data_IF_315803573980
#
_entry.id   IF_315803573980
#
_cell.length_a   1.000
_cell.length_b   1.000
_cell.length_c   1.000
_cell.angle_alpha   90.00
_cell.angle_beta   90.00
_cell.angle_gamma   90.00
#
_symmetry.space_group_name_H-M   'P 1'
#
loop_
_entity.id
_entity.type
_entity.pdbx_description
1 polymer ?
#
# COMPACT_ATOMS: atom_id res chain seq x y z
N UNK A 1 7.06 2.92 18.15
CA UNK A 1 7.63 1.90 17.48
C UNK A 1 8.97 1.39 17.68
N UNK A 2 9.16 1.40 18.95
CA UNK A 2 10.76 0.44 19.72
C UNK A 2 10.92 -0.72 19.41
N UNK A 3 9.71 -1.74 19.23
CA UNK A 3 9.83 -2.79 19.18
C UNK A 3 9.91 -3.23 17.64
N UNK A 4 9.99 -2.25 16.15
CA UNK A 4 10.64 -2.89 15.66
C UNK A 4 10.92 -4.45 15.38
N UNK A 5 11.45 -5.07 14.46
CA UNK A 5 10.07 -4.91 13.51
C UNK A 5 9.14 -5.79 14.00
N UNK A 6 8.78 -5.91 15.19
CA UNK A 6 7.53 -6.56 15.76
C UNK A 6 7.83 -7.72 15.41
N UNK A 7 6.09 -8.87 15.50
CA UNK A 7 6.17 -10.09 15.40
C UNK A 7 6.05 -10.54 14.19
N UNK A 8 6.80 -11.99 13.90
CA UNK A 8 7.07 -12.56 12.95
C UNK A 8 5.59 -12.32 11.84
N UNK A 9 5.68 -12.22 10.70
CA UNK A 9 4.70 -12.01 9.59
C UNK A 9 3.74 -13.38 9.84
N UNK A 10 2.47 -13.14 9.82
CA UNK A 10 1.98 -14.78 9.59
C UNK A 10 0.62 -14.59 8.99
N UNK A 11 0.38 -12.73 8.16
CA UNK A 11 -0.50 -12.29 7.07
C UNK A 11 -0.25 -11.00 6.84
N UNK A 12 -0.01 -10.62 5.86
CA UNK A 12 0.33 -9.61 5.14
C UNK A 12 -0.62 -8.13 5.54
N UNK A 13 -1.90 -8.55 5.49
CA UNK A 13 -3.51 -8.07 6.16
C UNK A 13 -3.21 -7.67 7.64
N UNK A 14 -2.36 -8.13 8.50
CA UNK A 14 -2.48 -7.44 9.48
C UNK A 14 -2.29 -6.29 10.52
N UNK A 15 -3.30 -5.74 10.56
CA UNK A 15 -3.21 -4.09 10.64
C UNK A 15 -2.51 -3.92 11.91
N UNK A 16 -1.91 -4.78 12.97
CA UNK A 16 -0.70 -4.59 13.99
C UNK A 16 0.22 -4.39 13.39
N UNK A 17 0.49 -4.89 12.32
CA UNK A 17 2.32 -5.19 11.77
C UNK A 17 2.93 -3.74 12.36
N UNK A 18 4.21 -3.53 12.36
CA UNK A 18 4.81 -2.48 12.63
C UNK A 18 4.76 -1.58 11.04
N UNK A 19 5.56 -2.60 10.19
CA UNK A 19 5.21 -1.39 9.17
C UNK A 19 4.09 -0.90 8.06
N UNK A 20 2.85 -1.54 8.70
CA UNK A 20 1.61 -0.45 8.70
C UNK A 20 1.68 0.50 9.31
N UNK A 21 2.31 0.95 10.52
CA UNK A 21 2.24 1.58 11.66
C UNK A 21 3.34 3.09 10.58
N UNK A 22 4.76 2.05 10.01
CA UNK A 22 5.75 3.13 10.24
C UNK A 22 4.69 4.06 8.73
N UNK A 23 4.44 3.26 7.74
CA UNK A 23 3.62 4.13 6.55
C UNK A 23 2.43 5.12 7.19
N UNK A 24 1.85 4.87 8.00
CA UNK A 24 0.79 5.66 8.13
C UNK A 24 1.34 6.96 9.13
N UNK A 25 2.23 6.57 10.08
CA UNK A 25 3.34 7.46 10.45
C UNK A 25 3.93 8.76 9.32
N UNK A 26 4.31 7.70 8.54
CA UNK A 26 4.86 8.80 7.41
C UNK A 26 3.72 9.69 6.65
N UNK A 27 2.43 9.08 6.63
CA UNK A 27 1.40 9.95 6.01
C UNK A 27 0.96 11.21 7.01
N UNK A 28 1.18 10.72 8.70
CA UNK A 28 0.77 11.87 9.68
C UNK A 28 2.33 13.25 9.13
N UNK A 29 3.11 13.05 8.62
CA UNK A 29 4.49 13.99 7.83
C UNK A 29 4.98 13.90 8.90
N UNK A 30 5.54 12.40 9.76
CA UNK A 30 6.78 12.76 10.49
C UNK A 30 8.31 12.63 9.40
N UNK A 31 9.26 12.89 9.55
CA UNK A 31 10.70 13.25 9.47
C UNK A 31 11.92 12.32 9.70
N UNK A 32 12.45 12.04 8.76
CA UNK A 32 13.99 11.83 9.85
C UNK A 32 14.43 12.94 10.90
N UNK A 33 14.43 14.25 10.70
CA UNK A 33 14.74 15.12 12.51
C UNK A 33 13.75 14.73 13.34
N UNK A 34 13.02 13.96 12.78
CA UNK A 34 11.84 13.76 14.25
C UNK A 34 12.24 12.79 15.49
N UNK A 35 11.86 12.49 16.37
CA UNK A 35 12.74 11.73 17.86
C UNK A 35 12.66 10.27 17.25
N UNK A 36 13.45 9.63 17.56
CA UNK A 36 13.18 7.55 17.54
C UNK A 36 13.10 7.62 15.76
N UNK A 37 12.50 8.28 15.07
CA UNK A 37 13.06 7.82 13.58
C UNK A 37 14.29 7.06 12.44
N UNK A 38 15.58 8.10 13.36
CA UNK A 38 16.33 7.57 12.94
C UNK A 38 16.89 6.22 13.36
N UNK A 39 16.86 5.65 14.84
CA UNK A 39 17.06 4.49 15.20
C UNK A 39 16.04 3.56 14.95
N UNK A 40 14.91 3.20 14.10
CA UNK A 40 14.23 2.56 12.71
C UNK A 40 14.41 2.55 11.48
N UNK A 41 15.18 3.65 11.32
CA UNK A 41 15.52 3.71 10.10
C UNK A 41 16.82 2.81 10.03
N UNK A 42 17.69 3.03 10.44
CA UNK A 42 19.08 2.03 10.67
C UNK A 42 18.40 0.75 10.86
N UNK A 43 17.66 0.45 11.81
CA UNK A 43 17.43 -1.67 11.71
C UNK A 43 16.52 -1.63 10.61
N UNK A 44 15.71 -0.71 10.07
CA UNK A 44 15.72 -1.06 8.28
C UNK A 44 16.51 -1.28 7.00
N UNK A 45 17.06 -0.37 7.34
CA UNK A 45 18.66 -0.28 6.27
C UNK A 45 19.80 -1.97 6.85
N UNK A 46 19.75 -2.00 8.36
CA UNK A 46 20.30 -3.20 8.41
C UNK A 46 19.59 -4.21 7.82
N UNK A 47 18.72 -4.55 7.88
CA UNK A 47 17.80 -5.80 6.94
C UNK A 47 17.52 -5.69 5.39
N UNK A 48 18.33 -4.80 4.65
CA UNK A 48 18.08 -4.66 3.04
C UNK A 48 18.99 -6.09 2.76
N UNK A 49 18.14 -6.75 2.15
CA UNK A 49 18.94 -7.88 0.75
C UNK A 49 19.78 -7.51 0.30
N UNK A 50 20.39 -8.57 -0.42
CA UNK A 50 21.32 -8.46 -1.30
C UNK A 50 20.91 -8.20 -2.91
N UNK A 51 19.83 -8.51 -3.21
CA UNK A 51 18.99 -7.71 -4.29
C UNK A 51 18.48 -6.43 -4.15
N UNK A 52 18.04 -6.28 -2.84
CA UNK A 52 17.77 -4.43 -2.52
C UNK A 52 16.57 -4.23 -1.64
N UNK A 53 15.59 -5.06 -1.79
CA UNK A 53 14.16 -4.71 -0.64
C UNK A 53 14.39 -5.01 0.50
N UNK A 54 13.68 -4.59 1.67
CA UNK A 54 14.06 -4.85 2.66
C UNK A 54 13.54 -5.87 3.66
N UNK A 55 13.60 -6.52 4.02
CA UNK A 55 13.69 -7.80 4.60
C UNK A 55 12.74 -7.61 5.85
N UNK A 56 11.65 -8.47 6.11
CA UNK A 56 10.92 -8.54 7.98
C UNK A 56 10.95 -10.13 7.89
N UNK A 57 10.51 -10.08 9.57
CA UNK A 57 11.19 -11.63 9.85
C UNK A 57 9.22 -12.47 9.20
N UNK A 58 9.39 -13.44 8.76
CA UNK A 58 8.02 -14.18 8.48
C UNK A 58 8.06 -15.62 8.43
N UNK A 59 7.20 -16.41 8.58
CA UNK A 59 7.04 -17.89 8.71
C UNK A 59 5.65 -18.11 7.76
N UNK A 60 6.08 -18.72 7.09
CA UNK A 60 5.44 -19.58 5.81
C UNK A 60 5.30 -21.04 6.34
N UNK A 61 4.41 -21.95 6.82
CA UNK A 61 4.07 -22.93 6.49
C UNK A 61 4.18 -23.95 5.46
N UNK A 62 4.97 -25.17 5.82
CA UNK A 62 5.00 -26.06 4.78
C UNK A 62 4.45 -26.13 3.49
N UNK A 63 3.22 -26.14 3.68
CA UNK A 63 2.02 -26.55 2.82
C UNK A 63 1.37 -25.41 2.13
N UNK A 64 2.49 -24.26 2.44
CA UNK A 64 2.06 -23.28 1.67
C UNK A 64 3.33 -23.01 0.70
N UNK A 65 4.10 -24.30 0.89
CA UNK A 65 5.54 -23.78 0.18
C UNK A 65 6.98 -23.22 0.79
N UNK A 66 6.46 -22.89 2.23
CA UNK A 66 7.60 -22.33 2.61
C UNK A 66 8.57 -23.39 3.49
N UNK A 67 9.07 -23.03 4.62
CA UNK A 67 10.08 -23.45 5.75
C UNK A 67 9.21 -24.58 6.89
N UNK A 68 8.26 -23.57 6.91
CA UNK A 68 7.46 -23.67 8.12
C UNK A 68 8.26 -22.89 9.66
N UNK A 69 9.89 -22.14 9.42
CA UNK A 69 10.33 -21.70 10.47
C UNK A 69 10.20 -20.13 9.92
N UNK A 70 11.00 -19.49 11.24
CA UNK A 70 11.24 -18.30 11.18
C UNK A 70 12.24 -17.52 9.96
N UNK A 71 12.15 -16.78 9.47
CA UNK A 71 13.27 -16.67 7.93
C UNK A 71 12.79 -14.62 7.94
N UNK A 72 14.31 -14.30 7.31
CA UNK A 72 14.28 -13.33 7.35
C UNK A 72 13.89 -13.16 5.51
N UNK A 73 12.74 -12.43 4.91
CA UNK A 73 12.09 -12.31 3.68
C UNK A 73 11.77 -10.88 3.30
N UNK A 74 10.82 -11.22 2.09
CA UNK A 74 10.16 -9.82 1.68
C UNK A 74 9.13 -10.33 0.53
N UNK A 75 8.34 -9.88 0.80
CA UNK A 75 7.09 -9.88 -0.26
C UNK A 75 6.84 -8.54 -1.17
N UNK A 76 6.19 -8.30 -2.30
CA UNK A 76 5.87 -7.44 -2.80
C UNK A 76 4.09 -6.69 -1.92
N UNK A 77 3.93 -7.72 -0.81
CA UNK A 77 2.80 -7.14 0.02
C UNK A 77 3.37 -5.92 0.77
N UNK A 78 4.86 -6.42 1.12
CA UNK A 78 5.28 -5.39 2.20
C UNK A 78 6.59 -4.37 1.83
N UNK A 79 7.33 -5.08 1.18
CA UNK A 79 8.55 -4.39 0.51
C UNK A 79 8.32 -2.76 -0.01
N UNK A 80 7.27 -2.67 -0.59
CA UNK A 80 6.96 -1.79 -1.67
C UNK A 80 6.63 -0.40 -0.33
N UNK A 81 5.99 -0.79 0.77
CA UNK A 81 5.45 -0.11 1.36
C UNK A 81 6.66 0.37 3.03
N UNK A 82 7.18 -0.43 2.74
CA UNK A 82 8.87 0.33 3.45
C UNK A 82 9.04 1.42 2.51
N UNK A 83 9.75 1.22 1.51
CA UNK A 83 10.48 1.81 0.92
C UNK A 83 9.54 3.46 0.39
N UNK A 84 7.82 2.96 0.26
CA UNK A 84 7.43 4.49 0.26
C UNK A 84 7.15 5.21 1.48
N UNK A 85 7.23 4.38 2.89
CA UNK A 85 7.65 5.14 4.07
C UNK A 85 8.74 6.08 3.71
N UNK A 86 10.09 5.10 3.92
CA UNK A 86 11.66 5.76 3.71
C UNK A 86 11.45 7.41 3.11
N UNK A 87 10.88 6.91 1.54
CA UNK A 87 11.09 7.60 0.98
C UNK A 87 10.12 9.57 1.56
N UNK A 88 8.94 8.95 2.40
CA UNK A 88 8.00 10.07 2.61
C UNK A 88 9.16 10.87 3.77
N UNK A 89 9.63 9.94 4.45
CA UNK A 89 10.52 10.18 5.57
C UNK A 89 11.41 11.26 5.43
N UNK A 90 12.38 11.31 4.39
CA UNK A 90 13.14 12.19 3.43
C UNK A 90 14.65 11.42 3.43
N UNK A 91 14.52 10.08 3.40
CA UNK A 91 15.40 9.10 2.86
C UNK A 91 15.58 8.65 1.16
N UNK A 92 15.04 9.32 0.16
CA UNK A 92 14.71 9.39 -1.23
C UNK A 92 16.76 9.18 -1.54
N UNK A 93 17.69 9.90 -0.59
CA UNK A 93 19.10 10.07 -1.26
C UNK A 93 19.76 9.08 -0.47
N UNK A 94 19.28 7.54 0.24
CA UNK A 94 19.53 7.08 0.69
C UNK A 94 19.93 5.41 -0.09
N UNK A 95 21.25 4.93 -0.97
CA UNK A 95 21.50 4.53 -1.71
C UNK A 95 20.79 3.04 -0.96
N UNK A 96 20.70 2.51 -0.36
CA UNK A 96 19.98 1.38 -0.21
C UNK A 96 18.35 1.50 -0.36
N UNK A 97 18.03 2.52 -0.16
CA UNK A 97 16.34 2.96 -0.63
C UNK A 97 16.56 3.35 -2.06
N UNK A 98 17.14 3.72 -3.03
CA UNK A 98 17.26 3.98 -4.18
C UNK A 98 17.53 2.38 -4.90
N UNK A 99 18.62 1.60 -4.14
CA UNK A 99 18.27 0.20 -4.76
C UNK A 99 17.24 -0.75 -4.67
N UNK A 100 16.33 -0.63 -3.52
CA UNK A 100 15.32 -1.07 -3.27
C UNK A 100 14.29 -0.64 -4.12
N UNK A 101 14.37 0.68 -4.38
CA UNK A 101 13.10 0.91 -5.39
C UNK A 101 13.58 0.35 -6.63
N UNK A 102 14.55 0.74 -7.22
CA UNK A 102 15.12 -0.29 -8.64
C UNK A 102 14.50 -1.33 -8.82
N UNK A 103 14.77 -2.05 -7.80
CA UNK A 103 14.80 -3.65 -8.17
C UNK A 103 13.22 -3.89 -7.68
N UNK A 104 12.65 -3.37 -7.04
CA UNK A 104 11.18 -3.62 -6.75
C UNK A 104 10.36 -3.25 -8.45
N UNK A 105 10.92 -1.91 -8.52
CA UNK A 105 10.06 -1.71 -9.84
C UNK A 105 10.44 -2.25 -11.27
N UNK A 106 11.66 -2.81 -11.04
CA UNK A 106 11.82 -3.69 -12.04
C UNK A 106 10.93 -5.08 -12.48
N UNK A 107 10.30 -5.72 -11.12
CA UNK A 107 9.52 -6.69 -11.26
C UNK A 107 8.08 -6.44 -11.85
N UNK A 108 8.17 -5.32 -12.57
CA UNK A 108 6.47 -5.23 -12.92
C UNK A 108 6.53 -5.90 -14.15
N UNK A 109 5.26 -6.42 -14.62
CA UNK A 109 5.00 -7.65 -16.17
C UNK A 109 3.65 -6.28 -16.76
N UNK A 110 4.20 -7.14 -17.73
CA UNK A 110 2.69 -6.31 -18.80
C UNK A 110 1.13 -6.46 -18.53
N UNK A 111 0.90 -6.61 -17.46
CA UNK A 111 -0.57 -6.57 -16.32
C UNK A 111 0.16 -6.13 -14.83
N UNK A 112 0.83 -5.42 -14.49
CA UNK A 112 0.95 -5.06 -13.27
C UNK A 112 2.18 -6.19 -12.54
N UNK A 113 2.11 -5.98 -11.25
CA UNK A 113 2.79 -6.57 -10.37
C UNK A 113 2.21 -7.88 -9.91
N UNK A 114 3.51 -9.15 -9.96
CA UNK A 114 3.14 -10.54 -9.55
C UNK A 114 2.76 -10.20 -8.06
N UNK A 115 2.33 -11.25 -7.43
CA UNK A 115 2.70 -12.29 -6.19
C UNK A 115 4.26 -12.72 -5.89
N UNK A 116 5.50 -12.13 -6.27
CA UNK A 116 6.43 -12.75 -5.48
C UNK A 116 7.14 -11.79 -4.36
N UNK A 117 7.80 -13.27 -3.84
CA UNK A 117 8.81 -13.03 -2.60
C UNK A 117 10.09 -13.72 -2.84
N UNK A 118 11.01 -13.27 -1.67
CA UNK A 118 12.24 -13.27 -1.59
C UNK A 118 12.57 -15.03 -1.69
N UNK A 119 13.60 -15.51 -2.32
CA UNK A 119 14.27 -16.74 -2.34
C UNK A 119 14.03 -17.13 -0.79
N UNK A 120 14.46 -16.81 -0.05
CA UNK A 120 14.45 -17.42 1.18
C UNK A 120 13.20 -17.75 1.70
N UNK A 121 11.70 -17.24 1.09
CA UNK A 121 10.59 -17.93 1.72
C UNK A 121 9.89 -19.25 0.64
N UNK A 122 11.20 -19.82 -0.10
CA UNK A 122 11.14 -21.06 -0.82
C UNK A 122 10.63 -21.14 -1.99
N UNK A 123 9.14 -22.03 -2.09
CA UNK A 123 8.10 -21.90 -3.70
C UNK A 123 6.53 -21.28 -2.96
N UNK A 124 6.80 -20.47 -1.99
CA UNK A 124 5.60 -19.57 -1.53
C UNK A 124 4.85 -19.29 -2.88
N UNK A 125 3.80 -19.21 -2.98
CA UNK A 125 3.07 -18.43 -3.92
C UNK A 125 1.32 -18.05 -3.27
N UNK A 126 0.97 -16.82 -3.49
CA UNK A 126 0.06 -16.38 -3.09
C UNK A 126 -1.59 -17.04 -3.50
N UNK A 127 -2.79 -17.03 -3.24
CA UNK A 127 -3.77 -18.27 -3.63
C UNK A 127 -4.59 -17.54 -4.67
N UNK A 128 -3.58 -18.00 -6.13
CA UNK A 128 -4.09 -17.47 -7.66
C UNK A 128 -3.69 -17.85 -8.84
N UNK A 129 -3.47 -17.49 -9.68
CA UNK A 129 -2.69 -17.94 -11.13
C UNK A 129 -1.63 -17.22 -11.20
N UNK A 130 -0.40 -17.93 -11.85
CA UNK A 130 0.77 -17.46 -11.73
C UNK A 130 0.82 -16.31 -12.70
N UNK A 131 -0.07 -16.06 -13.66
CA UNK A 131 -0.27 -14.65 -14.64
C UNK A 131 -0.86 -13.66 -14.20
N UNK A 132 -1.71 -14.13 -13.04
CA UNK A 132 -2.06 -13.16 -12.58
C UNK A 132 -1.41 -11.99 -12.07
N UNK A 133 -1.72 -10.86 -11.72
CA UNK A 133 -1.46 -9.37 -11.33
C UNK A 133 -1.88 -9.43 -9.98
N UNK A 134 -1.08 -9.05 -8.82
CA UNK A 134 -1.18 -9.05 -7.85
C UNK A 134 -1.60 -7.94 -7.39
N UNK A 135 -3.46 -7.27 -7.00
CA UNK A 135 -3.64 -6.26 -6.77
C UNK A 135 -3.27 -5.61 -5.72
N UNK A 136 -2.85 -6.04 -4.24
CA UNK A 136 -2.41 -5.43 -3.71
C UNK A 136 -0.56 -4.97 -3.90
N UNK A 137 -0.05 -5.59 -4.14
CA UNK A 137 1.57 -5.89 -4.66
C UNK A 137 1.26 -4.59 -5.55
N UNK A 138 0.48 -4.33 -6.80
CA UNK A 138 0.70 -3.28 -7.83
C UNK A 138 0.09 -2.03 -6.89
N UNK A 139 -0.44 -1.84 -6.11
CA UNK A 139 -1.20 -0.96 -5.21
C UNK A 139 0.09 -0.29 -4.15
N UNK A 140 0.68 -1.36 -3.52
CA UNK A 140 1.87 -1.21 -2.79
C UNK A 140 3.06 -0.42 -3.80
N UNK A 141 3.15 -1.10 -4.96
CA UNK A 141 4.48 -0.50 -5.90
C UNK A 141 3.91 0.91 -6.33
N UNK A 142 2.20 1.27 -6.94
CA UNK A 142 2.12 2.76 -7.02
C UNK A 142 2.38 3.04 -5.77
N UNK A 143 1.98 3.16 -4.57
CA UNK A 143 2.28 3.89 -3.86
C UNK A 143 3.96 4.56 -3.53
N UNK A 144 4.89 3.30 -3.29
CA UNK A 144 6.29 3.41 -3.51
C UNK A 144 6.92 4.61 -5.04
N UNK A 145 6.11 4.09 -5.88
CA UNK A 145 6.20 5.34 -6.69
C UNK A 145 5.74 6.08 -6.79
N UNK A 146 4.62 6.65 -5.76
CA UNK A 146 3.77 7.98 -6.00
C UNK A 146 4.27 8.88 -5.00
N UNK A 147 5.58 8.24 -3.93
CA UNK A 147 6.45 9.00 -2.75
C UNK A 147 7.75 9.31 -3.83
N UNK A 148 7.94 8.54 -4.29
CA UNK A 148 9.24 8.68 -5.04
C UNK A 148 9.12 10.06 -6.44
N UNK A 149 10.61 10.82 -6.97
CA UNK A 149 10.90 11.76 -8.42
C UNK A 149 9.52 11.16 -9.41
N UNK A 150 9.56 13.03 -9.71
CA UNK A 150 8.34 12.87 -10.58
C UNK A 150 8.46 12.01 -11.90
N UNK A 151 9.80 11.71 -12.26
CA UNK A 151 10.00 10.99 -13.55
C UNK A 151 9.51 9.31 -13.46
N UNK A 152 9.37 8.98 -11.96
CA UNK A 152 8.54 7.62 -11.62
C UNK A 152 7.29 7.42 -11.80
N UNK A 153 6.75 9.03 -11.19
CA UNK A 153 5.49 8.64 -11.22
C UNK A 153 4.84 8.71 -12.25
N UNK A 154 5.26 9.06 -13.74
CA UNK A 154 4.84 9.53 -15.08
C UNK A 154 5.55 8.20 -15.37
N UNK A 155 6.46 6.94 -15.12
CA UNK A 155 6.90 6.26 -15.53
C UNK A 155 5.98 4.89 -16.50
N UNK A 156 6.97 4.36 -17.37
CA UNK A 156 6.00 3.32 -17.87
C UNK A 156 5.76 2.33 -16.73
N UNK A 157 6.74 1.50 -15.82
CA UNK A 157 5.79 0.93 -14.57
C UNK A 157 4.35 1.55 -13.70
N UNK A 158 4.52 2.82 -13.42
CA UNK A 158 3.00 3.46 -13.28
C UNK A 158 1.97 3.50 -13.92
N UNK A 159 2.68 3.81 -14.80
CA UNK A 159 1.38 4.01 -16.04
C UNK A 159 0.64 1.85 -16.08
N UNK A 160 1.71 1.45 -16.25
CA UNK A 160 1.11 -0.48 -16.32
C UNK A 160 0.37 -0.52 -15.35
N UNK A 161 0.58 0.19 -13.84
CA UNK A 161 0.27 -0.41 -12.76
C UNK A 161 -1.09 0.03 -12.67
N UNK A 162 -1.46 1.32 -13.03
CA UNK A 162 -2.16 1.82 -12.81
C UNK A 162 -3.79 1.24 -13.50
N UNK A 163 -3.15 1.31 -14.85
CA UNK A 163 -4.48 0.62 -15.81
C UNK A 163 -4.60 -1.06 -15.04
N UNK A 164 -3.94 -1.25 -14.87
CA UNK A 164 -4.18 -2.79 -14.15
C UNK A 164 -5.01 -2.95 -12.90
N UNK A 165 -4.93 -1.60 -12.64
CA UNK A 165 -6.02 -1.55 -11.12
C UNK A 165 -7.21 -1.06 -11.51
N UNK A 166 -7.17 -0.17 -12.93
CA UNK A 166 -8.26 0.31 -13.19
C UNK A 166 -9.32 -0.50 -14.30
N UNK A 167 -8.40 -1.35 -14.90
CA UNK A 167 -8.75 -2.67 -15.00
C UNK A 167 -9.77 -3.40 -14.20
N UNK A 168 -9.31 -3.95 -13.82
CA UNK A 168 -9.53 -4.12 -12.09
C UNK A 168 -10.92 -3.72 -11.37
N UNK A 169 -10.87 -2.80 -11.31
CA UNK A 169 -11.93 -1.81 -11.33
C UNK A 169 -13.22 -1.98 -12.27
N UNK A 170 -12.88 -1.91 -13.53
CA UNK A 170 -14.21 -2.31 -14.72
C UNK A 170 -14.36 -3.62 -14.63
N UNK A 171 -13.62 -4.51 -14.27
CA UNK A 171 -14.30 -5.98 -14.33
C UNK A 171 -14.11 -6.42 -12.95
N UNK A 172 -14.29 -5.94 -11.94
CA UNK A 172 -14.56 -6.12 -10.43
C UNK A 172 -15.93 -7.21 -10.17
N UNK A 173 -16.76 -7.18 -11.34
CA UNK A 173 -18.01 -8.71 -10.76
C UNK A 173 -17.11 -9.46 -11.37
N UNK A 174 -16.46 -10.05 -12.32
CA UNK A 174 -15.99 -11.19 -13.02
C UNK A 174 -14.49 -11.61 -12.74
N UNK A 175 -13.54 -10.89 -12.46
CA UNK A 175 -12.07 -10.75 -12.42
C UNK A 175 -11.86 -10.19 -10.53
N UNK A 176 -11.30 -11.36 -10.27
CA UNK A 176 -10.91 -11.81 -8.61
C UNK A 176 -9.46 -11.98 -8.10
N UNK A 177 -8.29 -11.63 -9.05
CA UNK A 177 -6.90 -12.26 -8.73
C UNK A 177 -6.31 -12.21 -7.68
N UNK A 178 -6.10 -13.45 -7.45
CA UNK A 178 -5.69 -13.80 -5.88
C UNK A 178 -6.70 -13.75 -4.49
N UNK A 179 -8.10 -14.20 -4.97
CA UNK A 179 -9.24 -13.81 -3.61
C UNK A 179 -9.15 -12.11 -3.83
N UNK A 180 -9.18 -11.71 -4.36
CA UNK A 180 -9.16 -9.86 -4.25
C UNK A 180 -9.91 -9.40 -4.55
N UNK A 181 -11.38 -10.00 -4.12
CA UNK A 181 -12.98 -9.54 -4.47
C UNK A 181 -13.20 -8.10 -4.19
N UNK A 182 -13.00 -7.21 -5.49
CA UNK A 182 -14.31 -5.82 -5.46
C UNK A 182 -15.53 -5.62 -5.24
N UNK A 183 -15.77 -6.04 -4.28
CA UNK A 183 -17.38 -6.13 -4.01
C UNK A 183 -17.83 -5.29 -2.90
N UNK A 184 -18.88 -5.62 -2.11
CA UNK A 184 -19.28 -4.77 -1.04
C UNK A 184 -18.49 -4.34 -0.01
N UNK A 185 -17.79 -5.04 0.57
CA UNK A 185 -16.78 -4.72 1.42
C UNK A 185 -15.41 -4.43 1.16
N UNK A 186 -15.17 -4.47 -0.56
CA UNK A 186 -14.03 -3.37 -1.08
C UNK A 186 -14.62 -1.62 -0.65
N UNK A 187 -16.10 -1.85 -1.13
CA UNK A 187 -16.51 -0.47 -1.64
C UNK A 187 -16.54 0.48 -0.32
N UNK A 188 -16.56 -0.36 1.15
CA UNK A 188 -16.86 0.39 2.72
C UNK A 188 -15.51 1.44 2.64
N UNK A 189 -16.23 2.63 3.17
CA UNK A 189 -14.58 2.77 3.96
C UNK A 189 -13.80 3.23 4.85
N UNK A 190 -12.79 2.74 4.39
CA UNK A 190 -11.90 2.21 6.08
C UNK A 190 -10.74 3.11 5.62
N UNK A 191 -9.89 3.63 7.08
CA UNK A 191 -8.55 3.52 7.38
C UNK A 191 -7.99 3.22 8.60
N UNK A 192 -6.93 3.46 8.43
CA UNK A 192 -5.67 3.79 7.88
C UNK A 192 -5.50 2.76 6.56
N UNK A 193 -4.61 2.97 5.35
CA UNK A 193 -4.78 2.62 4.34
C UNK A 193 -3.54 1.41 4.45
N UNK A 194 -3.70 0.31 5.04
CA UNK A 194 -3.68 -0.99 5.29
C UNK A 194 -3.73 -2.37 4.34
N UNK A 195 -4.59 -2.48 3.30
CA UNK A 195 -5.34 -3.66 2.78
C UNK A 195 -5.38 -2.68 0.98
N UNK A 196 -6.12 -3.84 0.25
CA UNK A 196 -6.53 -3.24 -0.87
C UNK A 196 -8.18 -3.00 -0.77
N UNK A 197 -8.25 -1.64 -0.10
CA UNK A 197 -9.78 -1.03 -0.31
C UNK A 197 -9.88 0.00 -1.36
N UNK A 198 -11.18 0.78 -1.72
CA UNK A 198 -11.91 1.64 -2.18
C UNK A 198 -10.77 2.68 -1.92
N UNK A 199 -10.68 3.08 0.03
CA UNK A 199 -10.07 4.14 0.01
C UNK A 199 -8.39 4.36 -0.23
N UNK A 200 -7.53 3.50 0.05
CA UNK A 200 -6.41 3.24 -0.81
C UNK A 200 -6.28 3.24 -1.72
N UNK A 201 -7.00 2.63 -2.60
CA UNK A 201 -7.00 2.68 -4.38
C UNK A 201 -6.84 4.14 -4.60
N UNK A 202 -7.73 4.71 -4.00
CA UNK A 202 -8.04 6.43 -4.35
C UNK A 202 -6.83 7.41 -4.05
N UNK A 203 -6.05 6.95 -2.64
CA UNK A 203 -5.47 7.63 -2.15
C UNK A 203 -4.49 7.60 -3.10
N UNK A 204 -4.08 6.44 -3.38
CA UNK A 204 -2.67 5.98 -4.40
C UNK A 204 -3.07 6.71 -6.11
N UNK A 205 -4.07 6.29 -6.48
CA UNK A 205 -4.37 6.80 -7.65
C UNK A 205 -4.40 7.79 -7.82
N UNK A 206 -4.80 8.88 -7.59
CA UNK A 206 -5.01 10.29 -7.31
C UNK A 206 -4.01 11.14 -7.28
N UNK A 207 -3.04 10.89 -6.93
CA UNK A 207 -1.60 11.05 -6.51
C UNK A 207 -0.82 11.01 -8.26
N UNK A 208 -1.26 10.10 -9.05
CA UNK A 208 -0.60 10.13 -10.59
C UNK A 208 -1.66 11.33 -11.47
N UNK A 209 -0.88 12.56 -11.60
CA UNK A 209 -1.66 13.81 -12.00
C UNK A 209 -2.74 13.38 -13.61
N UNK A 210 -1.54 12.31 -14.30
CA UNK A 210 -2.56 12.04 -15.56
C UNK A 210 -3.57 11.23 -15.57
N UNK A 211 -3.86 10.72 -14.38
CA UNK A 211 -5.13 9.77 -14.34
C UNK A 211 -6.44 10.63 -13.52
N UNK A 212 -6.15 12.26 -13.67
CA UNK A 212 -6.94 12.70 -13.36
C UNK A 212 -8.29 13.00 -14.29
N UNK A 213 -8.20 12.44 -15.36
CA UNK A 213 -9.21 12.63 -16.49
C UNK A 213 -9.86 11.25 -16.75
N UNK A 214 -9.87 10.24 -15.81
CA UNK A 214 -9.72 8.66 -16.17
C UNK A 214 -11.07 8.44 -15.63
N UNK A 215 -11.65 8.03 -16.69
CA UNK A 215 -13.61 7.96 -15.96
C UNK A 215 -13.51 6.99 -14.80
N UNK A 216 -12.93 5.73 -15.07
CA UNK A 216 -12.98 4.52 -14.14
C UNK A 216 -12.37 4.72 -12.49
N UNK A 217 -11.71 6.31 -12.66
CA UNK A 217 -10.53 6.70 -11.23
C UNK A 217 -12.24 7.71 -11.05
N UNK A 218 -12.71 8.75 -11.72
CA UNK A 218 -13.96 9.09 -11.44
C UNK A 218 -15.24 8.32 -10.86
N UNK A 219 -14.97 7.30 -11.45
CA UNK A 219 -16.60 6.42 -10.85
C UNK A 219 -15.81 6.06 -9.41
N UNK A 220 -14.92 5.49 -8.91
CA UNK A 220 -14.45 5.52 -7.99
C UNK A 220 -14.58 6.30 -6.68
N UNK A 221 -14.36 7.95 -7.13
CA UNK A 221 -14.43 8.92 -6.56
C UNK A 221 -16.31 9.29 -6.34
N UNK A 222 -17.44 9.01 -7.29
CA UNK A 222 -18.35 8.88 -7.11
C UNK A 222 -18.74 8.28 -6.21
N UNK A 223 -18.66 6.94 -6.07
CA UNK A 223 -18.69 5.71 -5.25
C UNK A 223 -18.58 6.02 -3.83
N UNK A 224 -17.33 6.56 -3.30
CA UNK A 224 -16.79 7.60 -2.13
C UNK A 224 -17.88 8.75 -1.59
N UNK A 225 -17.66 9.38 -2.77
CA UNK A 225 -18.59 11.00 -2.16
C UNK A 225 -20.30 10.93 -1.76
N UNK A 226 -20.22 9.89 -2.68
CA UNK A 226 -22.32 9.65 -2.58
C UNK A 226 -21.80 9.36 -0.97
N UNK A 227 -21.21 8.60 -0.07
CA UNK A 227 -21.29 8.27 0.87
C UNK A 227 -20.80 9.69 2.08
N UNK A 228 -20.87 11.31 2.01
CA UNK A 228 -20.75 11.93 2.71
C UNK A 228 -21.75 12.29 2.91
N UNK A 229 -21.94 12.80 4.59
CA UNK A 229 -22.76 13.59 4.93
C UNK A 229 -23.67 15.51 4.54
N UNK A 230 -24.34 15.70 4.94
CA UNK A 230 -24.41 16.86 4.47
C UNK A 230 -23.81 18.11 4.68
N UNK A 231 -22.88 17.58 5.64
CA UNK A 231 -21.79 18.56 6.05
C UNK A 231 -20.44 18.27 5.06
N UNK A 232 -20.22 17.64 4.26
CA UNK A 232 -19.27 16.98 3.68
C UNK A 232 -18.41 16.03 4.64
N UNK A 233 -18.76 15.29 5.72
CA UNK A 233 -18.32 14.80 6.51
C UNK A 233 -18.53 13.25 6.33
N UNK A 234 -17.96 12.22 6.39
CA UNK A 234 -17.71 10.93 6.56
C UNK A 234 -17.53 9.90 7.69
N UNK A 235 -18.21 8.54 7.50
CA UNK A 235 -18.23 8.04 8.71
C UNK A 235 -18.14 6.86 8.57
N UNK A 236 -16.42 5.62 9.17
CA UNK A 236 -16.35 4.53 8.97
C UNK A 236 -17.42 3.51 8.44
N UNK A 237 -17.02 2.81 7.48
CA UNK A 237 -18.19 1.63 7.47
C UNK A 237 -17.49 -0.07 7.75
N UNK A 238 -15.90 0.24 7.96
CA UNK A 238 -15.25 -0.98 8.60
C UNK A 238 -14.21 -0.20 9.01
N UNK A 239 -13.38 -0.98 10.19
CA UNK A 239 -12.24 -0.45 11.25
C UNK A 239 -11.37 -1.64 11.10
N UNK A 240 -10.47 -1.15 11.44
CA UNK A 240 -9.21 -1.95 11.75
C UNK A 240 -8.77 -2.39 13.20
N UNK A 241 -9.63 -3.43 14.13
CA UNK A 241 -9.39 -3.77 15.65
C UNK A 241 -8.26 -3.60 16.30
N UNK A 242 -6.88 -3.52 15.36
CA UNK A 242 -5.65 -3.19 15.94
C UNK A 242 -5.76 -1.58 16.24
N UNK A 243 -6.48 -0.72 15.79
CA UNK A 243 -6.91 0.61 15.93
C UNK A 243 -7.78 1.32 16.69
N UNK A 244 -8.61 -0.01 17.26
CA UNK A 244 -9.92 0.36 18.09
C UNK A 244 -9.36 1.76 18.62
N UNK A 245 -8.65 1.74 19.33
CA UNK A 245 -8.30 2.95 20.22
C UNK A 245 -7.90 4.76 19.67
N UNK A 246 -7.70 4.23 17.98
CA UNK A 246 -7.42 5.86 17.17
C UNK A 246 -8.76 6.15 17.47
N UNK A 247 -9.20 7.35 16.87
CA UNK A 247 -10.17 8.37 16.36
C UNK A 247 -11.45 7.34 15.12
N UNK A 248 -10.35 7.06 14.20
CA UNK A 248 -10.89 6.05 13.37
C UNK A 248 -11.04 5.00 13.31
N UNK A 249 -11.38 4.59 15.40
CA UNK A 249 -11.39 3.07 15.28
C UNK A 249 -12.98 2.65 15.55
N UNK A 250 -13.48 3.62 15.00
CA UNK A 250 -15.50 3.55 15.30
C UNK A 250 -15.92 3.75 14.24
N UNK A 251 -17.34 3.30 14.08
CA UNK A 251 -18.39 3.71 13.03
C UNK A 251 -20.00 4.07 13.58
N UNK A 252 -19.61 4.99 14.28
CA UNK A 252 -20.53 5.24 14.96
C UNK A 252 -21.10 6.91 14.50
N UNK A 253 -19.63 7.40 14.42
CA UNK A 253 -19.53 9.21 14.29
C UNK A 253 -19.10 9.50 13.05
N UNK A 254 -19.12 10.90 12.34
CA UNK A 254 -18.15 11.16 11.41
C UNK A 254 -16.59 11.41 12.32
N UNK A 255 -15.85 10.29 10.89
CA UNK A 255 -14.19 10.26 11.61
C UNK A 255 -13.51 11.54 10.72
N UNK A 256 -12.71 12.41 11.51
CA UNK A 256 -11.68 13.62 11.31
C UNK A 256 -11.21 12.63 9.80
N UNK A 257 -10.16 11.70 10.47
CA UNK A 257 -8.98 11.22 9.83
C UNK A 257 -9.71 11.05 8.58
N UNK A 258 -10.84 10.23 8.10
CA UNK A 258 -10.84 9.81 6.96
C UNK A 258 -11.74 11.20 6.17
N UNK A 259 -12.70 12.00 6.89
CA UNK A 259 -12.77 13.12 6.39
C UNK A 259 -11.77 13.83 5.94
N UNK A 260 -10.63 14.07 6.25
CA UNK A 260 -9.40 14.36 5.46
C UNK A 260 -9.14 14.06 4.61
N UNK A 261 -8.91 12.70 4.51
CA UNK A 261 -8.38 11.90 3.97
C UNK A 261 -9.03 11.69 1.94
N UNK A 262 -10.26 11.37 2.09
CA UNK A 262 -11.66 11.92 1.30
C UNK A 262 -11.26 13.02 0.43
N UNK A 263 -10.92 14.58 1.63
CA UNK A 263 -11.30 15.80 1.24
C UNK A 263 -9.97 15.84 0.30
N UNK A 264 -8.33 15.29 0.43
CA UNK A 264 -7.17 15.44 0.15
C UNK A 264 -7.14 14.61 -1.60
N UNK A 265 -8.12 13.82 -1.70
CA UNK A 265 -8.11 12.89 -2.74
C UNK A 265 -8.81 13.52 -3.14
N UNK A 266 -10.27 13.97 -3.18
CA UNK A 266 -11.07 15.34 -4.03
C UNK A 266 -9.83 16.60 -4.14
N UNK A 267 -9.51 16.92 -3.51
CA UNK A 267 -8.52 18.26 -3.78
C UNK A 267 -7.54 17.82 -5.24
N UNK A 268 -6.53 16.72 -5.07
CA UNK A 268 -5.80 15.86 -6.12
C UNK A 268 -6.48 15.89 -7.16
N UNK A 269 -7.77 15.60 -7.54
CA UNK A 269 -8.57 15.08 -8.67
C UNK A 269 -8.84 16.75 -9.06
N UNK A 270 -9.02 17.67 -8.53
CA UNK A 270 -9.92 18.96 -8.97
C UNK A 270 -8.58 20.11 -9.54
N UNK A 271 -7.27 20.03 -9.09
CA UNK A 271 -5.93 20.68 -9.10
C UNK A 271 -6.15 20.73 -10.44
N UNK A 272 -6.64 21.30 -11.71
CA UNK A 272 -5.81 21.69 -12.77
C UNK A 272 -4.22 22.03 -12.97
N UNK A 273 -3.41 22.16 -13.69
CA UNK A 273 -2.35 23.01 -13.77
C UNK A 273 -2.36 23.94 -14.12
N UNK A 274 -1.95 24.84 -12.99
CA UNK A 274 -1.67 26.46 -13.54
C UNK A 274 -0.66 26.34 -14.70
#
# INVERSE_FOLDING_TARGET
MAGWPGTVLASHKSASQPFHKLTFLAELGLRAADPGVNGIVERILEQASPEGPFRLPMNIAEHYGGTGQDQWGWALCDAPLIVSALLRLGYEHEPAVQKALQYLTGLVRENGWPCVVSKELGSFRGPGRKADPCPFATLAMLKALAAAEDSLRDGPAARTGAETLLSLWTQSETQHPYMFFMGTDFRKLKVPFVWYDLMHVLDVLSRFPWLRGDPRLHDMLDTMSAKADPQGRFTLESVWTAWKEWEFGQKKAPSRWLTLAAWRIRQCMETAQA
#
